data_IF_092474923376
#
_entry.id   IF_092474923376
#
_cell.length_a   1.000
_cell.length_b   1.000
_cell.length_c   1.000
_cell.angle_alpha   90.00
_cell.angle_beta   90.00
_cell.angle_gamma   90.00
#
_symmetry.space_group_name_H-M   'P 1'
#
loop_
_entity.id
_entity.type
_entity.pdbx_description
1 polymer ?
#
# COMPACT_ATOMS: atom_id res chain seq x y z
N UNK A 1 -20.79 -2.28 0.36
CA UNK A 1 -19.92 -2.89 -0.53
C UNK A 1 -20.77 -1.42 -1.70
N UNK A 2 -21.92 -1.59 -1.93
CA UNK A 2 -22.21 -0.30 -2.88
C UNK A 2 -21.56 1.11 -2.69
N UNK A 3 -21.74 1.61 -1.48
CA UNK A 3 -21.58 2.63 -0.91
C UNK A 3 -20.29 3.14 -1.13
N UNK A 4 -19.57 1.58 -1.26
CA UNK A 4 -17.98 2.28 -1.33
C UNK A 4 -17.40 2.77 -2.65
N UNK A 5 -17.88 1.35 -3.74
CA UNK A 5 -18.19 1.70 -5.43
C UNK A 5 -18.57 3.16 -5.61
N UNK A 6 -19.21 3.80 -5.08
CA UNK A 6 -20.31 4.96 -5.40
C UNK A 6 -19.76 6.19 -4.98
N UNK A 7 -18.81 5.77 -3.77
CA UNK A 7 -17.90 6.73 -3.25
C UNK A 7 -16.78 6.74 -4.10
N UNK A 8 -16.09 5.80 -4.28
CA UNK A 8 -14.96 5.53 -5.57
C UNK A 8 -15.35 6.84 -6.40
N UNK A 9 -16.07 6.10 -7.54
CA UNK A 9 -16.79 6.88 -8.77
C UNK A 9 -16.74 8.25 -8.78
N UNK A 10 -17.68 8.47 -7.17
CA UNK A 10 -17.60 10.20 -7.10
C UNK A 10 -16.80 10.57 -7.32
N UNK A 11 -15.83 10.46 -6.28
CA UNK A 11 -14.46 10.79 -6.11
C UNK A 11 -13.68 11.22 -7.57
N UNK A 12 -14.00 10.33 -8.19
CA UNK A 12 -13.10 10.06 -9.98
C UNK A 12 -13.58 11.47 -10.53
N UNK A 13 -14.89 10.86 -10.56
CA UNK A 13 -15.50 12.32 -11.14
C UNK A 13 -15.19 13.91 -10.90
N UNK A 14 -15.34 14.03 -9.69
CA UNK A 14 -15.23 15.42 -8.98
C UNK A 14 -14.07 15.70 -9.32
N UNK A 15 -13.12 14.97 -9.04
CA UNK A 15 -11.50 15.45 -9.12
C UNK A 15 -11.20 15.47 -10.30
N UNK A 16 -11.63 14.96 -11.80
CA UNK A 16 -11.10 14.43 -12.84
C UNK A 16 -9.67 13.58 -13.19
N UNK A 17 -9.73 13.63 -11.95
CA UNK A 17 -8.24 12.67 -11.79
C UNK A 17 -8.59 10.67 -11.93
N UNK A 18 -7.71 10.45 -13.18
CA UNK A 18 -7.69 9.01 -13.19
C UNK A 18 -6.84 8.43 -12.12
N UNK A 19 -6.99 7.67 -11.40
CA UNK A 19 -6.08 7.11 -10.36
C UNK A 19 -5.23 5.85 -10.48
N UNK A 20 -4.10 5.74 -10.71
CA UNK A 20 -3.21 4.74 -11.21
C UNK A 20 -3.37 3.75 -10.24
N UNK A 21 -3.89 2.58 -10.52
CA UNK A 21 -3.21 1.74 -9.51
C UNK A 21 -2.15 0.94 -10.18
N UNK A 22 -1.44 -0.13 -9.08
CA UNK A 22 -0.36 -0.70 -9.26
C UNK A 22 -0.36 -2.09 -8.12
N UNK A 23 0.07 -3.52 -8.71
CA UNK A 23 0.53 -4.47 -7.24
C UNK A 23 1.77 -4.72 -8.01
N UNK A 24 2.47 -5.16 -7.03
CA UNK A 24 3.67 -5.77 -7.72
C UNK A 24 4.25 -6.34 -6.21
N UNK A 25 5.71 -6.77 -6.64
CA UNK A 25 6.53 -7.56 -5.64
C UNK A 25 7.99 -6.03 -5.60
N UNK A 26 8.31 -6.15 -4.21
CA UNK A 26 9.37 -5.62 -4.18
C UNK A 26 10.64 -6.31 -3.59
N UNK A 27 11.83 -6.05 -3.59
CA UNK A 27 12.72 -6.52 -2.69
C UNK A 27 12.67 -6.28 -0.98
N UNK A 28 12.76 -7.17 -0.35
CA UNK A 28 12.75 -7.03 1.10
C UNK A 28 14.51 -7.48 1.44
N UNK A 29 14.18 -7.95 2.86
CA UNK A 29 15.68 -8.24 3.37
C UNK A 29 16.31 -9.68 2.94
N UNK A 30 17.24 -9.80 2.27
CA UNK A 30 17.80 -11.04 1.68
C UNK A 30 17.39 -11.40 0.73
N UNK A 31 16.52 -10.58 -0.25
CA UNK A 31 16.12 -10.53 -1.91
C UNK A 31 15.05 -11.00 -1.44
N UNK A 32 14.17 -11.47 -0.41
CA UNK A 32 13.11 -12.00 -0.46
C UNK A 32 11.85 -10.60 -0.95
N UNK A 33 10.60 -11.18 -1.46
CA UNK A 33 9.73 -10.52 -2.22
C UNK A 33 8.46 -10.17 -1.26
N UNK A 34 8.30 -8.66 -0.89
CA UNK A 34 6.95 -8.01 -0.40
C UNK A 34 6.06 -7.99 -1.40
N UNK A 35 4.87 -8.45 -1.38
CA UNK A 35 3.62 -7.81 -2.27
C UNK A 35 3.48 -6.58 -1.83
N UNK A 36 3.69 -5.48 -2.72
CA UNK A 36 2.77 -4.16 -2.28
C UNK A 36 1.28 -4.00 -3.35
N UNK A 37 1.35 -2.53 -2.99
CA UNK A 37 0.48 -2.09 -3.96
C UNK A 37 0.41 -0.26 -3.75
N UNK A 38 0.21 0.31 -5.02
CA UNK A 38 0.12 1.71 -4.81
C UNK A 38 -0.85 2.62 -5.63
N UNK A 39 -1.48 3.46 -5.33
CA UNK A 39 -2.18 4.43 -5.79
C UNK A 39 -1.15 5.29 -6.11
N UNK A 40 -1.53 6.20 -7.16
CA UNK A 40 -0.75 6.89 -7.31
C UNK A 40 -1.85 8.27 -8.73
N UNK A 41 -1.83 9.65 -8.34
CA UNK A 41 -1.98 10.45 -9.10
C UNK A 41 -1.33 10.90 -10.56
N UNK A 42 -1.82 11.45 -12.02
CA UNK A 42 -1.17 11.45 -12.56
C UNK A 42 0.62 12.47 -12.42
N UNK A 43 0.04 13.50 -11.60
CA UNK A 43 1.66 14.17 -11.30
C UNK A 43 1.62 14.25 -9.44
N UNK A 44 2.18 13.37 -8.98
CA UNK A 44 2.27 13.49 -7.24
C UNK A 44 3.09 14.86 -7.02
N UNK A 45 2.30 15.00 -6.11
CA UNK A 45 2.96 16.32 -5.15
C UNK A 45 4.00 16.24 -4.00
N UNK A 46 3.69 14.65 -3.59
CA UNK A 46 4.64 13.77 -2.41
C UNK A 46 4.51 12.22 -2.27
N UNK A 47 4.97 11.60 -1.50
CA UNK A 47 4.99 10.29 -1.46
C UNK A 47 4.36 9.78 -0.44
N UNK A 48 3.24 9.07 -0.07
CA UNK A 48 3.20 8.52 1.12
C UNK A 48 3.36 6.82 1.45
N UNK A 49 3.98 6.51 2.78
CA UNK A 49 4.54 5.06 2.65
C UNK A 49 3.39 4.40 3.94
N UNK A 50 2.54 3.37 3.58
CA UNK A 50 1.82 2.92 4.89
C UNK A 50 2.47 1.61 5.45
N UNK A 51 2.44 1.31 6.23
CA UNK A 51 3.07 0.17 6.98
C UNK A 51 1.82 -0.29 7.73
N UNK A 52 0.81 -0.92 7.64
CA UNK A 52 0.18 -1.66 8.50
C UNK A 52 -0.12 -2.67 9.61
N UNK A 53 -0.43 -2.62 9.82
CA UNK A 53 -0.64 -3.17 11.65
C UNK A 53 -0.55 -4.52 11.84
N UNK A 54 -0.14 -5.10 12.58
CA UNK A 54 0.14 -7.13 12.95
C UNK A 54 -1.34 -7.34 12.50
N UNK A 55 -1.70 -8.57 11.80
CA UNK A 55 -2.47 -8.80 11.63
C UNK A 55 -3.59 -8.14 10.58
N UNK A 56 -3.12 -7.08 9.91
CA UNK A 56 -3.84 -6.51 8.92
C UNK A 56 -3.02 -7.01 7.65
N UNK A 57 -3.79 -6.12 6.38
CA UNK A 57 -2.77 -6.15 5.48
C UNK A 57 -3.09 -4.67 4.18
N UNK A 58 -2.40 -4.37 3.33
CA UNK A 58 -2.11 -3.07 2.69
C UNK A 58 -3.68 -2.45 1.91
N UNK A 59 -3.95 -4.13 1.60
CA UNK A 59 -5.32 -3.79 0.86
C UNK A 59 -6.46 -3.11 1.90
N UNK A 60 -6.35 -3.15 3.22
CA UNK A 60 -7.33 -2.09 4.17
C UNK A 60 -7.38 -0.38 3.72
N UNK A 61 -6.32 0.11 3.30
CA UNK A 61 -6.05 1.11 3.02
C UNK A 61 -6.17 1.71 1.98
N UNK A 62 -7.58 1.48 1.46
CA UNK A 62 -7.46 1.38 -0.66
C UNK A 62 -8.04 2.85 -0.33
N UNK A 63 -8.83 3.03 0.71
CA UNK A 63 -9.95 4.39 1.03
C UNK A 63 -9.41 5.46 1.77
N UNK A 64 -8.10 5.54 2.42
CA UNK A 64 -7.20 6.57 2.40
C UNK A 64 -6.37 6.38 2.02
N UNK A 65 -5.94 5.96 1.17
CA UNK A 65 -5.15 5.90 0.02
C UNK A 65 -5.89 6.79 -1.54
N UNK A 66 -6.68 6.28 -1.52
CA UNK A 66 -7.82 7.15 -2.53
C UNK A 66 -8.18 8.86 -1.91
N UNK A 67 -8.08 9.05 -0.54
CA UNK A 67 -8.39 10.08 -0.03
C UNK A 67 -6.60 10.84 -0.23
N UNK A 68 -5.61 10.30 -0.25
CA UNK A 68 -4.23 10.66 -0.12
C UNK A 68 -4.41 11.19 -1.52
N UNK A 69 -4.66 10.48 -2.65
CA UNK A 69 -4.40 10.49 -3.66
C UNK A 69 -5.51 11.76 -4.64
N UNK A 70 -6.56 12.15 -4.46
CA UNK A 70 -7.42 12.88 -4.06
C UNK A 70 -6.53 14.56 -3.90
N UNK A 71 -5.99 14.35 -2.83
CA UNK A 71 -4.87 15.44 -2.49
C UNK A 71 -3.58 15.18 -3.10
N UNK A 72 -3.33 14.86 -4.16
CA UNK A 72 -2.11 15.10 -4.93
C UNK A 72 -0.61 14.12 -4.23
N UNK A 73 -1.61 13.11 -3.64
CA UNK A 73 0.07 12.22 -3.21
C UNK A 73 -0.12 10.86 -3.84
N UNK A 74 0.81 10.01 -3.88
CA UNK A 74 1.16 9.04 -4.20
C UNK A 74 1.05 8.35 -2.71
N UNK A 75 0.73 7.37 -2.53
CA UNK A 75 0.97 6.22 -1.50
C UNK A 75 1.06 5.06 -1.88
N UNK A 76 2.25 4.28 -1.27
CA UNK A 76 3.02 3.16 -1.46
C UNK A 76 2.71 2.45 -0.08
N UNK A 77 1.83 1.07 -0.25
CA UNK A 77 1.97 -0.20 1.05
C UNK A 77 2.26 -1.48 0.94
N UNK A 78 3.10 -2.02 1.48
CA UNK A 78 3.51 -3.19 1.42
C UNK A 78 2.92 -4.07 2.36
N UNK A 79 2.59 -5.54 2.40
CA UNK A 79 2.35 -6.69 3.17
C UNK A 79 3.34 -6.81 4.00
N UNK A 80 3.15 -7.04 5.26
CA UNK A 80 4.36 -7.32 6.35
C UNK A 80 4.45 -9.13 5.89
N UNK A 81 6.05 -9.42 6.09
CA UNK A 81 6.18 -10.55 5.97
C UNK A 81 5.06 -11.52 6.89
N UNK A 82 4.52 -12.96 6.49
CA UNK A 82 3.87 -13.54 7.30
C UNK A 82 2.14 -12.59 7.36
N UNK A 83 1.78 -11.79 6.45
CA UNK A 83 0.65 -11.48 6.22
C UNK A 83 0.32 -10.51 4.79
N UNK A 84 -1.04 -11.16 4.70
CA UNK A 84 -1.59 -10.77 3.30
C UNK A 84 -1.17 -11.49 2.15
N UNK A 85 -0.54 -10.93 0.81
CA UNK A 85 0.07 -11.82 0.12
C UNK A 85 1.66 -11.78 0.00
N UNK A 86 2.09 -11.30 0.91
CA UNK A 86 3.70 -11.61 1.46
C UNK A 86 3.98 -12.99 1.57
N UNK A 87 5.00 -13.44 1.24
CA UNK A 87 5.28 -14.70 1.68
C UNK A 87 5.41 -14.87 3.23
N UNK A 88 5.71 -16.09 3.75
CA UNK A 88 5.86 -16.05 5.20
C UNK A 88 4.93 -17.23 5.89
N UNK A 89 5.36 -18.00 7.24
CA UNK A 89 4.29 -18.54 8.07
C UNK A 89 3.81 -17.01 8.42
N UNK A 90 2.24 -17.28 8.16
CA UNK A 90 1.03 -16.61 8.83
C UNK A 90 1.42 -15.77 10.12
N UNK A 91 1.35 -14.71 10.34
CA UNK A 91 1.82 -13.72 11.43
C UNK A 91 2.85 -13.96 11.94
N UNK A 92 3.49 -14.41 11.49
CA UNK A 92 5.36 -14.63 12.12
C UNK A 92 6.52 -14.17 11.19
N UNK A 93 6.86 -13.51 12.42
CA UNK A 93 8.67 -13.22 11.98
C UNK A 93 9.58 -13.64 12.42
N UNK A 94 10.72 -13.86 12.01
CA UNK A 94 11.96 -14.15 13.14
C UNK A 94 12.44 -13.83 13.67
N UNK A 95 12.22 -12.35 13.31
CA UNK A 95 12.75 -11.11 14.05
C UNK A 95 11.80 -9.58 13.88
N UNK A 96 11.36 -9.13 15.53
CA UNK A 96 10.88 -7.85 15.00
C UNK A 96 11.82 -6.63 14.05
N UNK A 97 13.02 -6.61 13.78
CA UNK A 97 13.73 -5.47 13.41
C UNK A 97 13.69 -5.97 11.83
N UNK A 98 13.00 -7.06 10.95
CA UNK A 98 12.79 -7.17 10.15
C UNK A 98 11.68 -7.13 9.44
N UNK A 99 10.67 -6.56 10.33
CA UNK A 99 10.11 -5.52 9.26
C UNK A 99 10.21 -3.43 9.49
N UNK A 100 11.06 -3.57 10.04
CA UNK A 100 11.46 -1.98 10.16
C UNK A 100 13.05 -2.39 8.91
N UNK A 101 13.51 -3.08 8.76
CA UNK A 101 14.56 -3.17 7.97
C UNK A 101 13.40 -3.80 6.46
N UNK A 102 12.93 -3.85 6.34
CA UNK A 102 11.78 -4.30 5.22
C UNK A 102 10.93 -2.32 4.30
N UNK A 103 10.74 -2.09 5.73
CA UNK A 103 10.25 -0.90 5.10
C UNK A 103 11.24 0.12 5.52
N UNK A 104 12.15 -0.16 6.00
CA UNK A 104 13.47 0.86 5.23
C UNK A 104 13.73 0.60 3.81
N UNK A 105 14.11 -0.36 3.88
CA UNK A 105 14.29 -0.71 2.00
C UNK A 105 13.20 -0.45 0.80
N UNK A 106 11.99 -0.69 1.55
CA UNK A 106 10.86 -0.47 0.53
C UNK A 106 10.83 0.94 0.45
N UNK A 107 11.04 2.04 1.24
CA UNK A 107 11.13 3.46 1.41
C UNK A 107 11.75 3.91 0.22
N UNK A 108 13.14 3.50 -0.02
CA UNK A 108 14.03 3.87 -0.43
C UNK A 108 14.35 3.21 -2.17
#
# INVERSE_FOLDING_TARGET
MQQTLLYNLYNELQLGLTMNTHEGLAHGIDGEKLFYRSWRPEKPKGVVVVAHGFGEHSGRYAHLAQHLVSHGFAVYAHDLVGHGRTYGQRGHIKEWSFYQINLAIFYN
#
